data_IF_770280991328
#
_entry.id   IF_770280991328
#
_cell.length_a   1.000
_cell.length_b   1.000
_cell.length_c   1.000
_cell.angle_alpha   90.00
_cell.angle_beta   90.00
_cell.angle_gamma   90.00
#
_symmetry.space_group_name_H-M   'P 1'
#
loop_
_entity.id
_entity.type
_entity.pdbx_description
1 polymer ?
#
# COMPACT_ATOMS: atom_id res chain seq x y z
N UNK A 1 32.24 23.39 51.68
CA UNK A 1 32.17 22.02 51.49
C UNK A 1 31.96 22.39 49.58
N UNK A 2 33.57 22.32 48.98
CA UNK A 2 32.69 22.20 47.54
C UNK A 2 33.59 21.23 46.83
N UNK A 3 32.64 19.99 46.22
CA UNK A 3 33.43 18.77 46.47
C UNK A 3 33.63 18.95 44.68
N UNK A 4 35.07 18.70 44.07
CA UNK A 4 35.42 18.89 42.75
C UNK A 4 35.23 17.20 42.35
N UNK A 5 33.63 17.60 41.20
CA UNK A 5 33.49 16.76 40.53
C UNK A 5 34.89 16.68 39.68
N UNK A 6 35.38 15.27 39.57
CA UNK A 6 36.42 14.54 38.48
C UNK A 6 36.31 14.06 37.44
N UNK A 7 36.45 14.63 36.30
CA UNK A 7 35.46 14.47 34.98
C UNK A 7 35.57 13.08 35.15
N UNK A 8 35.08 12.50 34.64
CA UNK A 8 34.64 11.24 34.17
C UNK A 8 35.57 10.27 32.77
N UNK A 9 36.84 9.82 32.96
CA UNK A 9 37.23 9.29 32.10
C UNK A 9 36.82 9.24 30.99
N UNK A 10 37.27 9.33 29.72
CA UNK A 10 36.68 9.58 28.28
C UNK A 10 37.27 8.08 27.51
N UNK A 11 35.55 7.47 28.51
CA UNK A 11 35.81 5.73 27.93
C UNK A 11 37.04 5.84 25.93
N UNK A 12 37.74 5.50 25.89
CA UNK A 12 38.56 5.10 24.61
C UNK A 12 37.23 4.74 23.60
N UNK A 13 36.84 5.28 23.10
CA UNK A 13 36.02 5.10 21.87
C UNK A 13 37.01 3.94 20.81
N UNK A 14 37.35 2.65 21.22
CA UNK A 14 37.72 2.03 20.08
C UNK A 14 37.50 2.16 19.13
N UNK A 15 37.82 2.98 17.77
CA UNK A 15 37.51 2.91 16.27
C UNK A 15 37.23 1.84 15.98
N UNK A 16 35.83 1.60 16.00
CA UNK A 16 35.35 0.34 14.95
C UNK A 16 36.02 0.30 13.67
N UNK A 17 36.49 -0.87 13.41
CA UNK A 17 36.62 -0.71 11.90
C UNK A 17 35.74 -2.09 11.09
N UNK A 18 35.45 -1.96 10.09
CA UNK A 18 35.09 -3.13 9.11
C UNK A 18 36.37 -3.77 8.56
N UNK A 19 36.76 -5.23 9.08
CA UNK A 19 38.06 -5.70 8.83
C UNK A 19 37.38 -7.42 7.55
N UNK A 20 37.68 -6.75 6.08
CA UNK A 20 37.52 -7.50 5.26
C UNK A 20 38.84 -8.64 5.04
N UNK A 21 38.62 -9.91 5.24
CA UNK A 21 40.74 -10.97 4.64
C UNK A 21 39.87 -11.72 3.92
N UNK A 22 40.63 -11.63 3.00
CA UNK A 22 40.61 -12.64 1.63
C UNK A 22 40.08 -12.47 0.51
N UNK A 23 39.31 -11.06 0.86
CA UNK A 23 38.47 -11.38 -0.66
C UNK A 23 39.02 -10.93 -1.92
N UNK A 24 38.15 -12.11 -2.92
CA UNK A 24 38.48 -12.73 -3.83
C UNK A 24 37.28 -12.69 -4.77
N UNK A 25 36.29 -12.06 -4.26
CA UNK A 25 34.67 -11.56 -5.43
C UNK A 25 35.51 -11.55 -7.04
N UNK A 26 35.22 -11.62 -8.08
CA UNK A 26 35.40 -11.59 -9.32
C UNK A 26 37.34 -11.58 -9.54
N UNK A 27 37.79 -10.39 -10.30
CA UNK A 27 39.05 -9.51 -9.91
C UNK A 27 39.74 -9.70 -9.12
N UNK A 28 39.26 -9.71 -7.74
CA UNK A 28 39.97 -9.20 -6.57
C UNK A 28 41.32 -10.42 -6.32
N UNK A 29 42.26 -9.92 -5.06
CA UNK A 29 43.50 -11.12 -5.70
C UNK A 29 43.81 -11.03 -4.39
N UNK A 30 43.03 -12.15 -3.18
CA UNK A 30 42.62 -11.92 -1.66
C UNK A 30 43.08 -10.68 -0.98
N UNK A 31 42.53 -9.67 -1.13
CA UNK A 31 43.00 -8.49 -0.25
C UNK A 31 42.26 -8.48 0.35
N UNK A 32 43.02 -7.87 1.91
CA UNK A 32 42.99 -7.51 3.14
C UNK A 32 42.98 -5.87 3.01
N UNK A 33 41.88 -5.35 3.99
CA UNK A 33 41.45 -4.64 4.28
C UNK A 33 40.74 -3.89 5.55
N UNK A 34 40.97 -2.73 6.20
CA UNK A 34 40.31 -2.05 7.50
C UNK A 34 39.87 -1.46 6.85
N UNK A 35 38.29 -0.49 7.14
CA UNK A 35 37.86 0.23 6.92
C UNK A 35 37.31 1.20 8.38
N UNK A 36 37.50 2.03 8.48
CA UNK A 36 36.75 2.94 9.49
C UNK A 36 35.37 2.82 9.46
N UNK A 37 34.24 2.72 10.86
CA UNK A 37 33.29 2.77 10.83
C UNK A 37 33.08 4.52 10.90
N UNK A 38 31.49 4.60 10.94
CA UNK A 38 31.47 6.18 11.01
C UNK A 38 31.80 7.37 10.24
N UNK A 39 32.62 6.96 9.26
CA UNK A 39 33.15 7.91 8.47
C UNK A 39 32.61 7.65 6.83
N UNK A 40 32.81 8.74 6.02
CA UNK A 40 32.74 8.79 4.94
C UNK A 40 33.61 8.27 4.08
N UNK A 41 34.03 7.16 3.79
CA UNK A 41 35.13 6.29 2.93
C UNK A 41 34.63 6.00 1.51
N UNK A 42 35.87 6.37 0.84
CA UNK A 42 35.53 6.48 -0.97
C UNK A 42 36.72 5.42 -1.79
N UNK A 43 35.63 4.75 -2.03
CA UNK A 43 36.63 3.44 -3.15
C UNK A 43 37.10 4.34 -4.35
N UNK A 44 38.59 4.43 -4.80
CA UNK A 44 38.62 5.10 -5.85
C UNK A 44 39.34 3.89 -6.59
N UNK A 45 39.91 4.80 -8.19
CA UNK A 45 40.85 3.50 -9.14
C UNK A 45 40.44 3.20 -10.15
N UNK A 46 40.99 3.23 -11.17
CA UNK A 46 40.60 2.70 -12.83
C UNK A 46 39.40 2.17 -12.95
N UNK A 47 38.96 2.84 -13.78
CA UNK A 47 37.83 1.42 -14.30
C UNK A 47 38.20 -0.22 -14.27
N UNK A 48 37.27 -1.13 -13.81
CA UNK A 48 37.21 -2.44 -13.63
C UNK A 48 38.87 -2.63 -12.56
N UNK A 49 39.07 -1.89 -11.66
CA UNK A 49 39.93 -1.92 -10.72
C UNK A 49 39.85 -3.07 -9.38
N UNK A 50 38.57 -3.57 -9.60
CA UNK A 50 38.03 -4.38 -8.32
C UNK A 50 37.05 -3.54 -7.40
N UNK A 51 36.82 -2.06 -7.66
CA UNK A 51 36.10 -1.08 -6.81
C UNK A 51 34.99 -1.74 -6.73
N UNK A 52 33.94 -1.92 -7.59
CA UNK A 52 32.73 -2.30 -7.30
C UNK A 52 32.51 -3.85 -6.40
N UNK A 53 33.50 -4.91 -6.84
CA UNK A 53 33.34 -5.95 -6.53
C UNK A 53 33.66 -6.28 -5.08
N UNK A 54 34.87 -4.98 -4.29
CA UNK A 54 34.73 -4.99 -3.12
C UNK A 54 33.28 -4.63 -2.10
N UNK A 55 33.04 -3.17 -3.00
CA UNK A 55 32.23 -2.74 -2.38
C UNK A 55 30.63 -3.19 -2.53
N UNK A 56 30.16 -3.64 -3.47
CA UNK A 56 28.89 -4.58 -3.92
C UNK A 56 28.76 -5.70 -3.72
N UNK A 57 30.24 -6.11 -4.55
CA UNK A 57 29.49 -7.71 -4.57
C UNK A 57 30.20 -9.29 -3.44
N UNK A 58 31.52 -7.82 -2.21
CA UNK A 58 31.63 -8.85 -1.32
C UNK A 58 30.86 -7.50 0.11
N UNK A 59 31.46 -6.86 0.52
CA UNK A 59 31.29 -5.82 1.41
C UNK A 59 29.48 -5.71 1.23
N UNK A 60 28.56 -4.97 0.66
CA UNK A 60 27.19 -4.92 0.81
C UNK A 60 26.66 -7.02 0.67
N UNK A 61 26.93 -7.58 -0.25
CA UNK A 61 25.89 -8.81 -0.28
C UNK A 61 26.20 -9.29 0.65
N UNK A 62 27.33 -9.91 1.44
CA UNK A 62 27.74 -10.28 2.64
C UNK A 62 26.85 -9.50 4.18
N UNK A 63 26.82 -8.16 3.63
CA UNK A 63 25.76 -7.59 5.10
C UNK A 63 24.50 -7.64 4.63
N UNK A 64 24.51 -7.82 3.44
CA UNK A 64 23.23 -8.01 3.24
C UNK A 64 22.41 -9.32 3.95
N UNK A 65 22.94 -10.44 3.25
CA UNK A 65 22.90 -11.77 3.33
C UNK A 65 23.41 -11.80 4.81
N UNK A 66 24.36 -11.64 5.93
CA UNK A 66 23.85 -11.32 7.29
C UNK A 66 22.66 -11.18 7.69
N UNK A 67 22.29 -9.78 7.36
CA UNK A 67 21.03 -8.91 7.77
C UNK A 67 19.73 -9.86 7.83
N UNK A 68 19.51 -10.58 6.36
CA UNK A 68 18.79 -11.45 5.96
C UNK A 68 18.54 -12.64 6.85
N UNK A 69 19.97 -13.30 7.23
CA UNK A 69 20.25 -14.22 8.27
C UNK A 69 19.41 -14.33 9.82
N UNK A 70 19.30 -12.74 9.85
CA UNK A 70 18.28 -12.59 11.37
C UNK A 70 16.72 -12.52 11.83
N UNK A 71 16.50 -12.97 10.11
CA UNK A 71 15.08 -13.34 9.95
C UNK A 71 14.44 -14.68 10.19
N UNK A 72 13.32 -14.31 10.64
CA UNK A 72 12.65 -15.61 11.02
C UNK A 72 12.82 -17.17 9.80
N UNK A 73 12.46 -17.93 10.58
CA UNK A 73 13.35 -19.48 9.49
C UNK A 73 11.90 -19.12 8.50
N UNK A 74 10.76 -18.92 8.70
CA UNK A 74 10.06 -18.70 7.74
C UNK A 74 10.00 -17.83 6.67
N UNK A 75 10.45 -16.58 7.04
CA UNK A 75 10.70 -15.55 6.05
C UNK A 75 12.08 -15.71 5.25
N UNK A 76 13.17 -16.85 5.85
CA UNK A 76 13.95 -16.72 4.79
C UNK A 76 13.83 -17.76 3.77
N UNK A 77 12.53 -18.40 3.50
CA UNK A 77 12.07 -19.06 2.44
C UNK A 77 11.67 -18.77 1.10
N UNK A 78 11.28 -17.43 1.65
CA UNK A 78 10.78 -16.28 0.45
C UNK A 78 11.83 -15.58 0.06
N UNK A 79 13.30 -15.73 1.01
CA UNK A 79 14.28 -14.53 0.14
C UNK A 79 15.13 -15.61 -0.60
N UNK A 80 15.05 -16.88 -0.78
CA UNK A 80 16.32 -17.49 -1.45
C UNK A 80 17.34 -17.52 -1.29
N UNK A 81 18.17 -18.74 -1.78
CA UNK A 81 19.69 -18.56 -1.24
C UNK A 81 20.50 -17.77 -2.01
N UNK A 82 20.85 -16.49 -0.91
CA UNK A 82 21.55 -15.45 -1.15
C UNK A 82 23.42 -16.17 -1.40
N UNK A 83 24.11 -15.75 -2.45
CA UNK A 83 25.09 -16.41 -2.80
C UNK A 83 26.33 -16.02 -2.10
N UNK A 84 27.31 -16.47 -1.02
CA UNK A 84 27.77 -16.02 0.02
C UNK A 84 29.22 -15.50 -1.04
N UNK A 85 29.45 -14.46 -0.83
CA UNK A 85 30.81 -13.92 -1.76
C UNK A 85 32.02 -14.39 -1.24
N UNK A 86 33.08 -14.58 -2.03
CA UNK A 86 34.34 -15.36 -2.03
C UNK A 86 34.75 -14.35 -1.35
N UNK A 87 34.72 -14.40 -0.18
CA UNK A 87 35.75 -13.83 1.13
C UNK A 87 35.80 -14.73 2.27
N UNK A 88 37.43 -14.55 2.96
CA UNK A 88 37.45 -15.49 4.27
C UNK A 88 36.84 -15.42 5.11
N UNK A 89 36.71 -13.70 5.59
CA UNK A 89 36.23 -13.26 6.48
C UNK A 89 35.67 -11.99 6.96
N UNK A 90 34.50 -11.50 7.35
CA UNK A 90 34.43 -10.18 6.98
C UNK A 90 33.81 -9.91 8.85
N UNK A 91 34.29 -9.08 9.32
CA UNK A 91 33.84 -8.79 10.69
C UNK A 91 33.74 -7.43 11.22
N UNK A 92 32.97 -6.66 12.08
CA UNK A 92 32.31 -5.14 12.36
C UNK A 92 31.13 -4.80 11.10
N UNK A 93 31.01 -5.84 10.90
CA UNK A 93 29.98 -5.46 9.32
C UNK A 93 28.32 -4.70 10.01
N UNK A 94 28.36 -3.38 9.87
CA UNK A 94 26.48 -3.10 10.72
C UNK A 94 25.73 -3.75 9.14
N UNK A 95 24.16 -3.45 9.36
CA UNK A 95 22.97 -3.39 8.34
C UNK A 95 23.64 -2.40 7.02
N UNK A 96 23.72 -3.00 6.14
CA UNK A 96 23.88 -2.36 4.88
C UNK A 96 22.90 -2.21 3.76
N UNK A 97 22.80 -1.17 3.22
CA UNK A 97 22.05 -0.31 2.15
C UNK A 97 22.64 -0.03 0.86
N UNK A 98 22.42 -0.82 -0.13
CA UNK A 98 22.96 -0.17 -1.49
C UNK A 98 22.53 0.94 -2.20
N UNK A 99 22.92 2.09 -2.41
CA UNK A 99 22.23 3.16 -3.33
C UNK A 99 22.57 3.29 -4.92
N UNK A 100 22.43 2.16 -5.71
CA UNK A 100 23.18 1.88 -6.85
C UNK A 100 21.84 2.73 -7.91
N UNK A 101 22.30 3.12 -9.17
CA UNK A 101 21.81 4.06 -10.11
C UNK A 101 21.32 3.16 -11.26
N UNK A 102 20.42 2.09 -10.42
CA UNK A 102 19.99 0.71 -11.15
C UNK A 102 18.74 1.72 -11.79
N UNK A 103 18.64 1.04 -13.25
CA UNK A 103 16.96 1.80 -13.65
C UNK A 103 15.72 1.70 -13.02
N UNK A 104 15.27 2.52 -12.75
CA UNK A 104 14.04 2.57 -12.23
C UNK A 104 12.53 1.48 -13.15
N UNK A 105 11.99 1.58 -12.38
CA UNK A 105 10.92 0.08 -12.84
C UNK A 105 9.94 1.12 -13.68
N UNK A 106 9.97 0.35 -14.85
CA UNK A 106 9.17 1.05 -16.20
C UNK A 106 7.80 1.01 -16.35
N UNK A 107 7.02 0.79 -14.58
CA UNK A 107 5.72 0.79 -14.59
C UNK A 107 4.99 2.28 -14.93
N UNK A 108 4.22 2.20 -15.88
CA UNK A 108 3.60 3.45 -15.96
C UNK A 108 2.98 4.12 -15.23
N UNK A 109 2.21 3.62 -13.96
CA UNK A 109 1.77 4.27 -12.58
C UNK A 109 2.63 4.45 -11.71
N UNK A 110 3.69 4.41 -12.26
CA UNK A 110 4.90 5.04 -10.58
C UNK A 110 5.02 6.16 -11.29
N UNK A 111 5.16 6.95 -10.30
CA UNK A 111 5.73 8.70 -10.26
C UNK A 111 6.41 8.95 -9.12
N UNK A 112 7.08 10.14 -9.16
CA UNK A 112 8.44 10.38 -8.13
C UNK A 112 7.19 10.48 -6.99
N UNK A 113 5.92 10.81 -6.76
CA UNK A 113 5.51 11.25 -6.03
C UNK A 113 4.76 9.66 -5.18
N UNK A 114 4.75 8.80 -5.84
CA UNK A 114 4.59 6.96 -5.58
C UNK A 114 5.88 6.71 -4.96
N UNK A 115 7.15 6.99 -5.58
CA UNK A 115 8.55 6.24 -5.28
C UNK A 115 8.80 7.30 -3.60
N UNK A 116 8.39 7.95 -3.31
CA UNK A 116 9.03 8.85 -2.23
C UNK A 116 7.56 9.12 -0.98
N UNK A 117 7.14 8.39 -1.66
CA UNK A 117 5.39 8.10 -0.37
C UNK A 117 4.52 9.27 -0.54
N UNK A 118 5.02 10.46 -0.98
CA UNK A 118 4.64 11.87 -0.62
C UNK A 118 3.03 11.67 -1.27
N UNK A 119 2.68 10.89 -2.24
CA UNK A 119 1.42 10.98 -2.79
C UNK A 119 0.22 10.56 -1.88
N UNK A 120 1.10 9.25 -1.16
CA UNK A 120 0.16 9.12 -0.33
C UNK A 120 -0.02 9.69 1.26
N UNK A 121 1.06 10.38 1.81
CA UNK A 121 0.57 12.01 2.53
C UNK A 121 -0.46 12.92 1.78
N UNK A 122 -0.07 13.18 0.82
CA UNK A 122 -1.27 13.91 0.13
C UNK A 122 -2.55 13.67 0.13
N UNK A 123 -2.87 12.24 -0.53
CA UNK A 123 -4.01 11.56 -0.12
C UNK A 123 -4.58 11.64 1.33
N UNK A 124 -3.95 11.28 2.40
CA UNK A 124 -4.54 11.26 3.86
C UNK A 124 -4.66 12.88 4.10
N UNK A 125 -3.73 14.04 3.64
CA UNK A 125 -3.86 15.31 3.57
C UNK A 125 -5.27 15.67 2.91
N UNK A 126 -5.58 15.63 1.47
CA UNK A 126 -7.13 15.97 0.70
C UNK A 126 -8.61 15.38 1.39
N UNK A 127 -7.97 13.80 2.13
CA UNK A 127 -8.96 13.22 2.42
C UNK A 127 -9.68 13.95 3.83
N UNK A 128 -8.77 14.11 4.94
CA UNK A 128 -8.81 15.07 5.96
C UNK A 128 -9.23 16.41 6.24
N UNK A 129 -8.97 17.32 5.15
CA UNK A 129 -9.17 18.94 4.94
C UNK A 129 -9.34 19.15 3.95
N UNK A 130 -9.56 17.97 2.95
CA UNK A 130 -10.33 18.64 1.47
C UNK A 130 -11.57 18.74 1.41
N UNK A 131 -11.90 20.19 0.86
CA UNK A 131 -13.39 20.71 0.66
C UNK A 131 -13.42 20.11 -0.53
N UNK A 132 -14.49 19.45 -0.93
CA UNK A 132 -14.66 19.08 -1.81
C UNK A 132 -15.54 19.74 -2.97
N UNK A 133 -15.72 20.31 -4.08
CA UNK A 133 -16.79 20.63 -5.15
C UNK A 133 -17.02 19.67 -6.15
N UNK A 134 -18.09 20.15 -6.53
CA UNK A 134 -18.98 19.40 -7.69
C UNK A 134 -18.19 20.03 -8.79
N UNK A 135 -17.20 18.88 -9.61
CA UNK A 135 -17.01 19.70 -11.10
C UNK A 135 -17.69 20.26 -12.19
N UNK A 136 -19.07 19.86 -12.13
CA UNK A 136 -19.98 20.43 -12.74
C UNK A 136 -20.96 21.30 -12.59
N UNK A 137 -20.71 22.08 -11.17
CA UNK A 137 -21.50 22.90 -11.01
C UNK A 137 -21.32 24.46 -10.10
N UNK A 138 -19.34 23.65 -10.02
CA UNK A 138 -18.90 24.90 -8.61
C UNK A 138 -19.41 24.70 -7.46
N UNK A 139 -19.98 24.30 -7.27
CA UNK A 139 -20.88 23.75 -5.57
C UNK A 139 -19.86 23.11 -4.88
N UNK A 140 -19.95 23.67 -3.63
CA UNK A 140 -19.52 22.35 -2.24
C UNK A 140 -20.29 21.27 -1.90
N UNK A 141 -19.67 20.17 -2.18
CA UNK A 141 -20.33 19.02 -1.99
C UNK A 141 -21.02 18.84 -0.52
N UNK A 142 -21.83 18.56 -0.08
CA UNK A 142 -22.53 18.82 1.29
C UNK A 142 -23.87 17.76 1.47
N UNK A 143 -23.88 17.15 2.77
CA UNK A 143 -24.83 16.06 2.90
C UNK A 143 -26.18 16.61 2.82
N UNK A 144 -26.67 15.90 1.73
CA UNK A 144 -28.31 15.89 1.92
C UNK A 144 -28.84 15.18 3.19
N UNK A 145 -29.58 16.08 3.41
CA UNK A 145 -31.21 15.33 4.59
C UNK A 145 -31.91 14.37 3.64
N UNK A 146 -32.30 13.09 4.29
CA UNK A 146 -33.64 12.26 3.52
C UNK A 146 -34.35 13.45 2.84
N UNK A 147 -35.36 14.59 3.43
CA UNK A 147 -36.20 14.80 3.23
C UNK A 147 -35.42 16.01 2.02
N UNK A 148 -34.70 16.81 1.22
CA UNK A 148 -33.63 16.94 0.82
C UNK A 148 -33.45 16.10 -0.52
N UNK A 149 -33.52 14.68 -0.22
CA UNK A 149 -33.08 13.82 -1.48
C UNK A 149 -34.45 13.21 -1.67
N UNK A 150 -35.13 13.02 -1.15
CA UNK A 150 -36.93 12.78 -1.44
C UNK A 150 -37.20 14.26 -2.48
N UNK A 151 -37.48 15.52 -2.24
CA UNK A 151 -37.37 16.67 -2.96
C UNK A 151 -36.71 16.47 -4.11
N UNK A 152 -35.15 16.59 -4.25
CA UNK A 152 -34.39 15.90 -5.21
C UNK A 152 -35.05 14.79 -6.61
N UNK A 153 -35.55 13.87 -5.51
CA UNK A 153 -36.35 12.78 -6.75
C UNK A 153 -37.58 13.46 -7.48
N UNK A 154 -38.36 14.12 -6.39
CA UNK A 154 -39.42 14.96 -7.44
C UNK A 154 -39.01 15.72 -8.00
N UNK A 155 -38.22 16.48 -7.67
CA UNK A 155 -37.84 17.88 -8.84
C UNK A 155 -37.37 17.07 -10.19
N UNK A 156 -36.53 16.33 -10.14
CA UNK A 156 -35.95 15.74 -11.17
C UNK A 156 -36.90 14.15 -11.79
N UNK A 157 -37.45 13.64 -11.61
CA UNK A 157 -38.13 12.59 -12.16
C UNK A 157 -39.78 12.47 -12.35
N UNK A 158 -40.26 13.59 -11.56
CA UNK A 158 -41.54 13.96 -11.50
C UNK A 158 -42.03 12.88 -13.10
N UNK A 159 -43.52 12.27 -12.77
CA UNK A 159 -44.18 11.12 -13.75
C UNK A 159 -43.06 10.15 -14.06
N UNK A 160 -41.78 10.02 -13.83
CA UNK A 160 -40.94 8.64 -14.44
C UNK A 160 -41.08 7.96 -13.79
N UNK A 161 -40.98 6.81 -14.33
CA UNK A 161 -40.47 5.13 -13.48
C UNK A 161 -39.09 5.33 -13.17
N UNK A 162 -38.69 5.00 -11.89
CA UNK A 162 -36.90 4.91 -11.38
C UNK A 162 -36.92 3.34 -10.53
N UNK A 163 -36.05 3.39 -10.55
CA UNK A 163 -35.31 1.87 -9.88
C UNK A 163 -34.15 2.37 -8.51
N UNK A 164 -35.05 2.61 -7.12
CA UNK A 164 -34.14 2.37 -6.33
C UNK A 164 -33.28 1.59 -6.01
N UNK A 165 -31.97 2.13 -5.78
CA UNK A 165 -31.18 1.29 -5.53
C UNK A 165 -30.13 1.66 -4.28
N UNK A 166 -29.66 0.35 -3.57
CA UNK A 166 -28.71 0.41 -2.62
C UNK A 166 -27.58 -0.05 -2.69
N UNK A 167 -25.89 0.56 -2.64
CA UNK A 167 -25.28 0.22 -3.27
C UNK A 167 -24.40 -0.36 -1.81
N UNK A 168 -24.34 -2.20 -2.11
CA UNK A 168 -23.83 -2.34 -0.87
C UNK A 168 -21.86 -3.10 -0.97
N UNK A 169 -21.86 -3.09 -2.21
CA UNK A 169 -20.28 -3.00 -2.82
C UNK A 169 -20.11 -2.48 -4.01
N UNK A 170 -18.85 -1.89 -3.88
CA UNK A 170 -18.46 -1.04 -5.19
C UNK A 170 -17.23 -1.08 -5.30
N UNK A 171 -16.54 -1.92 -6.62
CA UNK A 171 -15.30 -2.33 -6.93
C UNK A 171 -14.63 -2.98 -6.23
N UNK A 172 -15.14 -4.35 -5.57
CA UNK A 172 -14.23 -4.76 -4.41
C UNK A 172 -14.12 -6.66 -5.32
N UNK A 173 -13.30 -7.39 -5.04
CA UNK A 173 -13.17 -8.73 -5.19
C UNK A 173 -13.92 -9.61 -4.09
N UNK A 174 -14.32 -10.81 -4.64
CA UNK A 174 -15.10 -11.81 -3.79
C UNK A 174 -16.24 -12.13 -4.21
N UNK A 175 -16.70 -13.50 -3.71
CA UNK A 175 -17.81 -14.15 -3.84
C UNK A 175 -19.71 -14.12 -3.17
N UNK A 176 -18.96 -13.08 -2.49
CA UNK A 176 -19.97 -12.25 -1.81
C UNK A 176 -21.84 -13.30 -1.47
N UNK A 177 -21.84 -14.67 -1.22
CA UNK A 177 -22.53 -15.70 -1.35
C UNK A 177 -23.49 -15.33 0.36
N UNK A 178 -22.75 -14.86 1.57
CA UNK A 178 -23.31 -14.66 2.63
C UNK A 178 -24.18 -13.25 2.66
N UNK A 179 -23.79 -12.44 1.55
CA UNK A 179 -24.02 -10.79 1.62
C UNK A 179 -25.27 -11.10 0.86
N UNK A 180 -25.77 -12.27 -0.23
CA UNK A 180 -26.83 -12.41 -0.76
C UNK A 180 -27.69 -13.21 -0.03
N UNK A 181 -27.45 -14.26 0.77
CA UNK A 181 -27.99 -15.05 1.84
C UNK A 181 -29.01 -14.01 2.65
N UNK A 182 -28.36 -12.75 3.51
CA UNK A 182 -28.58 -12.06 4.69
C UNK A 182 -29.84 -10.85 3.44
N UNK A 183 -29.20 -10.20 2.18
CA UNK A 183 -29.94 -10.01 1.38
C UNK A 183 -31.61 -10.50 1.49
N UNK A 184 -31.79 -11.99 0.87
CA UNK A 184 -32.48 -12.47 0.94
C UNK A 184 -33.49 -12.50 2.11
N UNK A 185 -33.03 -13.07 3.28
CA UNK A 185 -33.36 -13.00 4.45
C UNK A 185 -34.11 -11.50 4.92
N UNK A 186 -33.61 -10.37 4.59
CA UNK A 186 -34.45 -9.53 4.88
C UNK A 186 -35.68 -8.99 3.63
N UNK A 187 -36.01 -9.89 2.85
CA UNK A 187 -37.09 -10.09 2.12
C UNK A 187 -37.10 -9.45 0.58
N UNK A 188 -35.51 -9.24 0.22
CA UNK A 188 -35.31 -8.24 -0.99
C UNK A 188 -35.56 -9.46 -1.73
N UNK A 189 -35.86 -9.72 -3.40
CA UNK A 189 -36.22 -10.16 -4.42
C UNK A 189 -34.96 -9.83 -5.49
N UNK A 190 -34.78 -8.92 -5.52
CA UNK A 190 -34.07 -8.41 -6.68
C UNK A 190 -32.60 -7.83 -7.02
N UNK A 191 -31.12 -7.93 -7.17
CA UNK A 191 -30.13 -7.66 -7.05
C UNK A 191 -29.54 -6.69 -8.55
N UNK A 192 -28.86 -6.03 -8.28
CA UNK A 192 -27.92 -5.56 -9.55
C UNK A 192 -26.39 -5.58 -9.56
N UNK A 193 -26.16 -6.76 -10.08
CA UNK A 193 -24.48 -6.86 -10.11
C UNK A 193 -24.50 -7.03 -11.46
N UNK A 194 -22.97 -5.88 -11.19
CA UNK A 194 -22.40 -5.66 -12.51
C UNK A 194 -23.36 -4.45 -13.55
N UNK A 195 -24.28 -4.44 -13.18
CA UNK A 195 -25.08 -3.36 -14.16
C UNK A 195 -26.47 -3.62 -14.88
N UNK A 196 -26.12 -5.54 -14.36
CA UNK A 196 -27.49 -6.49 -14.89
C UNK A 196 -28.26 -7.02 -13.89
N UNK A 197 -29.30 -6.72 -13.78
CA UNK A 197 -30.63 -7.05 -12.59
C UNK A 197 -30.82 -8.76 -12.69
N UNK A 198 -30.96 -9.48 -11.39
CA UNK A 198 -31.21 -10.33 -11.59
C UNK A 198 -31.74 -10.97 -9.79
N UNK A 199 -32.53 -11.67 -10.22
CA UNK A 199 -33.47 -12.70 -8.96
C UNK A 199 -32.43 -13.29 -8.55
N UNK A 200 -32.46 -12.58 -6.83
CA UNK A 200 -31.98 -13.36 -5.82
C UNK A 200 -32.15 -15.24 -5.58
N UNK A 201 -31.47 -15.93 -5.76
CA UNK A 201 -31.20 -17.37 -5.97
C UNK A 201 -30.88 -17.90 -4.74
N UNK A 202 -31.17 -18.83 -4.01
CA UNK A 202 -30.37 -19.73 -3.05
C UNK A 202 -29.52 -20.20 -3.90
N UNK A 203 -27.81 -19.88 -2.73
CA UNK A 203 -26.32 -20.11 -2.64
C UNK A 203 -26.16 -19.43 -4.13
N UNK A 204 -26.96 -18.13 -4.51
CA UNK A 204 -26.17 -17.30 -5.10
C UNK A 204 -24.59 -16.67 -4.68
N UNK A 205 -23.69 -17.32 -5.83
CA UNK A 205 -22.19 -16.45 -5.29
C UNK A 205 -21.62 -15.77 -6.92
N UNK A 206 -20.72 -14.76 -6.45
CA UNK A 206 -19.94 -14.35 -7.86
C UNK A 206 -18.38 -15.06 -7.51
N UNK A 207 -17.48 -14.78 -8.97
CA UNK A 207 -15.99 -15.07 -8.70
C UNK A 207 -15.25 -14.37 -7.76
N UNK A 208 -14.59 -15.15 -6.98
CA UNK A 208 -14.37 -14.57 -5.66
C UNK A 208 -12.78 -13.84 -6.34
N UNK A 209 -12.42 -14.08 -7.75
CA UNK A 209 -11.13 -12.92 -7.84
C UNK A 209 -11.38 -12.09 -9.01
N UNK A 210 -12.99 -11.95 -9.15
CA UNK A 210 -12.97 -10.76 -10.35
C UNK A 210 -13.80 -9.54 -9.13
N UNK A 211 -13.58 -8.29 -9.70
CA UNK A 211 -14.23 -7.08 -9.35
C UNK A 211 -15.51 -7.02 -9.12
N UNK A 212 -16.51 -6.71 -8.46
CA UNK A 212 -17.94 -6.54 -8.82
C UNK A 212 -18.75 -5.33 -8.24
N UNK A 213 -19.48 -5.06 -8.60
CA UNK A 213 -20.57 -3.90 -7.97
C UNK A 213 -22.04 -4.43 -8.03
N UNK A 214 -22.12 -4.13 -6.53
CA UNK A 214 -23.55 -5.21 -6.22
C UNK A 214 -24.75 -3.97 -5.60
N UNK A 215 -25.61 -3.72 -5.83
CA UNK A 215 -26.60 -3.38 -5.70
C UNK A 215 -28.29 -3.33 -5.41
N UNK A 216 -28.90 -3.61 -3.99
CA UNK A 216 -30.42 -4.03 -3.80
C UNK A 216 -31.31 -3.23 -4.53
N UNK A 217 -31.82 -3.87 -5.35
CA UNK A 217 -33.42 -2.89 -5.68
C UNK A 217 -34.35 -2.99 -4.42
N UNK A 218 -34.07 -1.81 -3.98
CA UNK A 218 -35.02 -1.64 -2.66
C UNK A 218 -36.09 -1.11 -3.51
N UNK A 219 -36.95 -0.50 -4.12
CA UNK A 219 -38.07 -0.43 -5.10
C UNK A 219 -38.14 0.29 -6.22
N UNK A 220 -39.15 0.26 -6.73
CA UNK A 220 -40.04 0.14 -8.67
C UNK A 220 -40.91 0.59 -8.36
N UNK A 221 -41.19 2.02 -8.73
CA UNK A 221 -42.08 2.97 -8.50
C UNK A 221 -41.97 4.00 -9.73
N UNK A 222 -43.61 4.83 -10.10
CA UNK A 222 -43.21 5.91 -10.51
C UNK A 222 -43.49 7.06 -9.81
N UNK A 223 -42.65 8.26 -9.86
CA UNK A 223 -42.84 9.55 -9.06
C UNK A 223 -43.86 9.93 -9.13
N UNK A 224 -44.90 10.11 -8.08
CA UNK A 224 -46.56 10.73 -8.51
C UNK A 224 -46.67 11.18 -7.30
N UNK A 225 -47.15 12.82 -7.09
CA UNK A 225 -47.60 13.17 -5.72
C UNK A 225 -47.75 12.24 -4.93
N UNK A 226 -48.85 11.08 -5.01
CA UNK A 226 -49.27 10.26 -3.91
C UNK A 226 -48.38 9.41 -3.79
N UNK A 227 -47.39 9.09 -4.10
CA UNK A 227 -46.18 7.74 -3.88
C UNK A 227 -45.32 8.51 -2.75
N UNK A 228 -45.10 10.14 -2.49
CA UNK A 228 -44.35 10.47 -1.47
C UNK A 228 -44.32 10.00 -0.41
N UNK A 229 -45.01 9.58 0.58
CA UNK A 229 -44.42 8.62 1.48
C UNK A 229 -44.33 6.92 1.41
N UNK A 230 -44.36 6.78 0.28
CA UNK A 230 -43.78 5.37 0.18
C UNK A 230 -42.08 5.96 -0.31
N UNK A 231 -41.78 6.75 -1.16
CA UNK A 231 -40.58 7.28 -1.66
C UNK A 231 -39.96 7.56 -0.31
N UNK A 232 -40.22 8.43 0.59
CA UNK A 232 -39.44 8.28 2.27
C UNK A 232 -39.22 7.25 2.57
N UNK A 233 -40.07 6.48 3.00
CA UNK A 233 -39.75 5.50 3.70
C UNK A 233 -38.84 4.13 2.39
N UNK A 234 -38.87 4.35 1.18
CA UNK A 234 -37.65 3.59 0.46
C UNK A 234 -36.21 4.12 0.80
N UNK A 235 -36.46 5.63 0.83
CA UNK A 235 -35.27 5.97 1.03
C UNK A 235 -33.94 5.98 2.24
N UNK A 236 -34.92 5.69 3.32
CA UNK A 236 -34.82 5.44 4.32
C UNK A 236 -34.25 4.20 5.02
N UNK A 237 -34.74 2.98 4.04
CA UNK A 237 -34.17 1.74 3.49
C UNK A 237 -33.06 1.13 2.75
N UNK A 238 -32.67 2.66 2.28
CA UNK A 238 -31.54 2.55 1.84
C UNK A 238 -30.12 2.38 2.23
#
# INVERSE_FOLDING_TARGET
MAAKKKGADLAVQSDETIEVFGAREHNLKNIDISIPKNKLVVFTGVSGSGKSSLAFDTIYNEGQRRYMESFSAYARQFVGDMERPDVDKITGLSPVISIEQKTTNKNPRSTVGTITELYDFLRLLYARVGEAYSYNTGKKMVKFSEEEIVQSIFSKFKNKKISLLAPLVRGRKGHYRELFEDIRKKGFLKVRVDGEVLDLAPRMQLDRYKIHDIEVVVDRLQVTDDMRVRISQSVQKT
#
